data_IF_259199443199
#
_entry.id   IF_259199443199
#
_cell.length_a   1.000
_cell.length_b   1.000
_cell.length_c   1.000
_cell.angle_alpha   90.00
_cell.angle_beta   90.00
_cell.angle_gamma   90.00
#
_symmetry.space_group_name_H-M   'P 1'
#
loop_
_entity.id
_entity.type
_entity.pdbx_description
1 polymer ?
#
# COMPACT_ATOMS: atom_id res chain seq x y z
N UNK A 1 -12.97 18.13 9.34
CA UNK A 1 -12.60 16.50 8.82
C UNK A 1 -12.37 16.07 10.40
N UNK A 2 -12.99 14.62 10.97
CA UNK A 2 -12.69 13.89 11.84
C UNK A 2 -11.83 12.94 11.60
N UNK A 3 -11.01 12.75 12.61
CA UNK A 3 -9.57 12.46 12.70
C UNK A 3 -9.68 10.89 13.71
N UNK A 4 -9.61 9.30 12.96
CA UNK A 4 -9.69 8.54 14.25
C UNK A 4 -8.03 8.10 13.89
N UNK A 5 -8.32 7.62 15.26
CA UNK A 5 -6.40 7.31 15.46
C UNK A 5 -6.67 5.26 15.82
N UNK A 6 -6.03 4.66 14.80
CA UNK A 6 -6.23 3.22 15.35
C UNK A 6 -4.59 3.03 16.11
N UNK A 7 -5.12 2.26 17.17
CA UNK A 7 -4.09 2.54 18.17
C UNK A 7 -3.46 1.04 17.99
N UNK A 8 -2.07 0.23 17.62
CA UNK A 8 -2.22 -0.90 17.24
C UNK A 8 -1.02 -1.30 18.47
N UNK A 9 -1.22 -2.72 19.32
CA UNK A 9 -0.30 -2.82 20.79
C UNK A 9 1.23 -2.94 20.22
N UNK A 10 1.75 -2.28 20.78
CA UNK A 10 3.51 -2.05 20.26
C UNK A 10 3.81 -3.15 20.19
N UNK A 11 4.05 -4.38 21.03
CA UNK A 11 5.03 -5.87 20.95
C UNK A 11 4.10 -6.27 20.06
N UNK A 12 3.02 -6.46 19.42
CA UNK A 12 2.25 -7.22 18.02
C UNK A 12 2.84 -6.53 17.08
N UNK A 13 2.74 -5.61 16.99
CA UNK A 13 3.15 -4.62 15.97
C UNK A 13 4.73 -4.67 15.20
N UNK A 14 5.62 -4.68 16.53
CA UNK A 14 7.16 -5.13 16.23
C UNK A 14 7.22 -6.63 15.99
N UNK A 15 6.48 -7.40 16.43
CA UNK A 15 6.70 -8.87 15.89
C UNK A 15 5.91 -8.91 14.31
N UNK A 16 4.97 -8.05 13.66
CA UNK A 16 4.35 -8.20 12.42
C UNK A 16 5.15 -7.53 11.65
N UNK A 17 5.69 -6.66 11.90
CA UNK A 17 6.97 -6.04 11.38
C UNK A 17 8.55 -6.94 11.14
N UNK A 18 8.81 -7.26 12.34
CA UNK A 18 9.94 -8.58 11.97
C UNK A 18 9.63 -9.44 11.19
N UNK A 19 8.48 -9.86 11.15
CA UNK A 19 8.36 -11.07 10.55
C UNK A 19 8.09 -11.10 9.65
N UNK A 20 7.21 -9.87 8.56
CA UNK A 20 7.52 -9.09 7.28
C UNK A 20 8.87 -8.57 6.84
N UNK A 21 9.67 -8.57 7.52
CA UNK A 21 11.02 -7.90 6.96
C UNK A 21 12.00 -9.35 6.66
N UNK A 22 11.65 -10.43 7.21
CA UNK A 22 12.13 -11.82 7.36
C UNK A 22 11.52 -12.66 6.41
N UNK A 23 10.58 -12.28 6.09
CA UNK A 23 9.28 -13.16 4.99
C UNK A 23 9.61 -12.38 3.59
N UNK A 24 9.53 -11.39 3.60
CA UNK A 24 9.38 -10.44 2.18
C UNK A 24 10.61 -9.19 2.35
N UNK A 25 11.68 -9.28 3.25
CA UNK A 25 12.68 -8.21 3.35
C UNK A 25 11.97 -7.11 3.00
N UNK A 26 10.75 -6.73 3.20
CA UNK A 26 10.02 -5.28 3.54
C UNK A 26 9.00 -5.20 4.94
N UNK A 27 9.14 -4.32 5.54
CA UNK A 27 8.02 -3.93 6.53
C UNK A 27 6.65 -3.85 5.71
N UNK A 28 6.84 -3.69 4.52
CA UNK A 28 5.38 -2.67 3.71
C UNK A 28 4.38 -3.55 3.74
N UNK A 29 4.59 -5.15 3.92
CA UNK A 29 3.73 -5.90 3.98
C UNK A 29 2.97 -5.59 4.96
N UNK A 30 3.29 -5.77 6.14
CA UNK A 30 2.77 -5.52 7.58
C UNK A 30 2.06 -4.46 7.42
N UNK A 31 2.88 -3.04 7.03
CA UNK A 31 2.07 -1.50 7.25
C UNK A 31 1.13 -1.61 6.37
N UNK A 32 0.88 -2.20 4.99
CA UNK A 32 -0.31 -2.37 4.09
C UNK A 32 -1.55 -3.15 4.94
N UNK A 33 -1.59 -4.30 5.52
CA UNK A 33 -2.64 -5.23 5.66
C UNK A 33 -2.95 -4.23 6.97
N UNK A 34 -2.20 -3.82 8.05
CA UNK A 34 -2.77 -2.91 9.17
C UNK A 34 -4.02 -1.96 8.36
N UNK A 35 -3.12 -0.94 7.20
CA UNK A 35 -4.11 -0.17 6.58
C UNK A 35 -5.18 -0.73 6.19
N UNK A 36 -5.02 -1.64 5.53
CA UNK A 36 -6.46 -1.89 4.61
C UNK A 36 -7.43 -2.68 6.25
N UNK A 37 -7.30 -3.44 6.26
CA UNK A 37 -7.71 -3.75 7.82
C UNK A 37 -8.43 -2.73 8.62
N UNK A 38 -7.68 -2.06 9.12
CA UNK A 38 -7.67 -1.17 10.33
C UNK A 38 -8.92 -0.48 8.99
N UNK A 39 -9.11 -0.08 8.17
CA UNK A 39 -9.85 0.84 7.11
C UNK A 39 -11.47 0.47 7.11
N UNK A 40 -11.25 -1.30 6.96
CA UNK A 40 -11.98 -1.98 6.89
C UNK A 40 -12.77 -2.06 7.81
N UNK A 41 -12.43 -2.28 9.36
CA UNK A 41 -12.94 -2.13 10.59
C UNK A 41 -13.44 -1.23 10.69
N UNK A 42 -12.92 -0.04 10.63
CA UNK A 42 -13.03 1.20 11.02
C UNK A 42 -14.42 1.63 9.96
N UNK A 43 -14.75 1.30 8.70
CA UNK A 43 -15.78 1.24 7.87
C UNK A 43 -16.99 0.57 8.38
N UNK A 44 -16.70 -0.50 9.01
CA UNK A 44 -17.80 -1.62 9.21
C UNK A 44 -18.05 -0.74 10.49
N UNK A 45 -17.03 -0.29 12.04
CA UNK A 45 -17.73 -0.19 13.22
C UNK A 45 -18.74 1.47 12.96
N UNK A 46 -18.56 2.62 11.73
CA UNK A 46 -18.60 3.22 11.59
C UNK A 46 -20.33 3.47 10.35
N UNK A 47 -20.27 2.32 9.81
CA UNK A 47 -21.45 2.41 8.98
C UNK A 47 -21.12 2.96 7.57
N UNK A 48 -19.72 2.51 7.24
CA UNK A 48 -19.20 3.64 6.25
C UNK A 48 -19.60 2.55 5.02
N UNK A 49 -20.28 2.79 3.91
CA UNK A 49 -20.72 2.37 2.65
C UNK A 49 -19.54 2.61 1.70
N UNK A 50 -18.76 3.01 2.08
CA UNK A 50 -17.08 2.83 0.76
C UNK A 50 -16.09 3.24 1.63
N UNK A 51 -14.66 3.03 0.98
CA UNK A 51 -13.76 2.95 1.50
C UNK A 51 -12.72 3.84 0.86
N UNK A 52 -12.48 5.09 0.49
CA UNK A 52 -12.04 5.62 -0.49
C UNK A 52 -10.39 6.29 -0.04
N UNK A 53 -9.26 6.14 -1.31
CA UNK A 53 -8.08 5.60 -0.32
C UNK A 53 -7.07 6.62 -2.18
N UNK A 54 -6.27 7.18 -1.53
CA UNK A 54 -5.49 8.06 -2.42
C UNK A 54 -3.69 7.03 -3.18
N UNK A 55 -4.09 5.90 -3.09
CA UNK A 55 -2.95 5.39 -3.29
C UNK A 55 -3.10 5.70 -4.67
N UNK A 56 -1.92 5.90 -5.49
CA UNK A 56 -1.60 5.69 -7.30
C UNK A 56 -1.68 3.86 -7.71
N UNK A 57 -1.80 4.15 -8.96
CA UNK A 57 -1.80 3.05 -9.44
C UNK A 57 -1.29 2.10 -9.06
N UNK A 58 0.74 2.27 -9.75
CA UNK A 58 1.85 1.91 -9.28
C UNK A 58 2.25 1.79 -7.90
N UNK A 59 1.89 2.61 -7.18
CA UNK A 59 1.53 1.81 -5.68
C UNK A 59 0.62 0.99 -5.14
N UNK A 60 -0.12 0.98 -6.02
CA UNK A 60 -1.23 -0.41 -5.68
C UNK A 60 -0.89 -1.47 -6.33
N UNK A 61 0.19 -1.52 -7.19
CA UNK A 61 0.81 -3.00 -7.68
C UNK A 61 1.84 -3.36 -6.98
N UNK A 62 2.98 -2.57 -6.50
CA UNK A 62 3.75 -2.83 -5.40
C UNK A 62 3.70 -3.64 -4.18
N UNK A 63 2.03 -3.46 -3.72
CA UNK A 63 1.89 -4.28 -2.46
C UNK A 63 1.21 -5.65 -3.10
N UNK A 64 0.86 -5.95 -4.42
CA UNK A 64 0.36 -6.92 -4.83
C UNK A 64 1.37 -8.41 -5.48
N UNK A 65 0.65 -9.40 -5.79
CA UNK A 65 1.79 -10.65 -5.70
C UNK A 65 2.31 -10.40 -7.46
N UNK A 66 3.53 -11.18 -8.08
CA UNK A 66 4.08 -10.36 -9.10
C UNK A 66 3.63 -11.26 -9.86
N UNK A 67 2.52 -12.26 -9.98
CA UNK A 67 1.68 -12.52 -10.99
C UNK A 67 0.81 -11.52 -11.36
N UNK A 68 -0.06 -10.98 -10.65
CA UNK A 68 -1.41 -10.03 -10.69
C UNK A 68 -0.33 -8.57 -11.07
N UNK A 69 0.59 -8.04 -10.92
CA UNK A 69 1.18 -7.01 -11.39
C UNK A 69 1.75 -7.42 -12.99
N UNK A 70 2.42 -8.40 -12.93
CA UNK A 70 2.56 -8.73 -14.45
C UNK A 70 1.27 -8.80 -15.36
N UNK A 71 0.46 -9.16 -15.59
CA UNK A 71 -0.80 -9.43 -15.84
C UNK A 71 -1.59 -7.70 -16.02
N UNK A 72 -1.66 -6.91 -15.10
CA UNK A 72 -1.64 -5.47 -15.46
C UNK A 72 -0.72 -4.61 -16.00
N UNK A 73 0.64 -5.20 -15.90
CA UNK A 73 1.46 -4.08 -16.60
C UNK A 73 0.90 -4.58 -18.13
N UNK A 74 0.72 -5.82 -18.20
CA UNK A 74 0.62 -6.52 -19.85
C UNK A 74 -0.44 -5.80 -20.46
N UNK A 75 -1.65 -5.61 -19.36
CA UNK A 75 -2.98 -5.12 -19.74
C UNK A 75 -3.26 -3.96 -19.97
N UNK A 76 -2.21 -2.76 -19.39
CA UNK A 76 -2.20 -1.18 -19.42
C UNK A 76 -3.21 -0.66 -18.22
N UNK A 77 -2.68 0.85 -18.00
CA UNK A 77 -4.05 1.40 -17.14
C UNK A 77 -5.12 1.51 -17.45
N UNK A 78 -5.38 1.44 -18.34
CA UNK A 78 -6.60 1.17 -18.97
C UNK A 78 -7.79 0.02 -18.49
N UNK A 79 -6.80 -0.90 -18.45
CA UNK A 79 -7.44 -2.25 -18.21
C UNK A 79 -7.63 -2.20 -16.32
N UNK A 80 -7.08 -1.77 -15.72
CA UNK A 80 -7.10 -1.43 -14.39
C UNK A 80 -7.90 -0.72 -13.65
N UNK A 81 -9.18 -0.14 -14.63
CA UNK A 81 -10.63 0.76 -13.85
C UNK A 81 -11.49 -0.55 -14.37
N UNK A 82 -11.49 -1.62 -15.13
CA UNK A 82 -11.80 -2.83 -14.78
C UNK A 82 -12.15 -3.53 -14.07
N UNK A 83 -11.27 -3.51 -13.15
CA UNK A 83 -10.86 -4.34 -12.18
C UNK A 83 -11.64 -4.59 -10.63
N UNK A 84 -12.01 -5.41 -10.30
CA UNK A 84 -12.93 -5.38 -9.09
C UNK A 84 -11.71 -5.72 -8.15
N UNK A 85 -11.76 -4.10 -7.79
CA UNK A 85 -10.90 -3.84 -6.64
C UNK A 85 -11.34 -4.46 -5.21
N UNK A 86 -12.73 -4.91 -4.99
CA UNK A 86 -12.77 -5.37 -3.51
C UNK A 86 -12.15 -6.86 -3.62
N UNK A 87 -12.09 -7.95 -4.75
CA UNK A 87 -11.61 -9.11 -4.39
C UNK A 87 -10.72 -8.73 -4.49
N UNK A 88 -10.02 -8.05 -5.00
CA UNK A 88 -8.11 -7.50 -5.08
C UNK A 88 -7.95 -7.25 -3.97
N UNK A 89 -8.23 -6.67 -3.38
CA UNK A 89 -8.12 -6.18 -1.62
C UNK A 89 -8.26 -7.29 -0.90
N UNK A 90 -9.36 -8.00 -1.00
CA UNK A 90 -9.67 -9.34 -0.05
C UNK A 90 -8.69 -10.32 -0.69
N UNK A 91 -8.74 -10.73 -1.57
CA UNK A 91 -7.73 -11.27 -1.99
C UNK A 91 -6.23 -11.10 -1.17
N UNK A 92 -5.48 -10.12 -1.18
CA UNK A 92 -4.40 -10.05 -1.18
C UNK A 92 -4.59 -9.87 0.60
N UNK A 93 -5.45 -9.69 1.39
CA UNK A 93 -5.26 -10.05 2.74
C UNK A 93 -5.21 -11.29 3.15
N UNK A 94 -5.92 -12.21 2.33
CA UNK A 94 -6.09 -13.51 2.72
C UNK A 94 -4.31 -13.97 2.01
N UNK A 95 -4.27 -14.32 0.87
CA UNK A 95 -2.83 -14.55 0.39
C UNK A 95 -1.53 -13.67 2.24
N UNK A 96 -1.81 -12.81 2.47
CA UNK A 96 -0.76 -12.30 3.66
C UNK A 96 -1.48 -13.09 4.60
N UNK A 97 -2.49 -13.50 4.98
CA UNK A 97 -3.17 -14.21 6.49
C UNK A 97 -2.66 -15.74 6.14
N UNK A 98 -2.33 -16.51 5.10
CA UNK A 98 -2.40 -17.70 4.69
C UNK A 98 -0.67 -18.01 5.03
N UNK A 99 0.30 -16.86 4.57
CA UNK A 99 1.66 -16.85 4.70
C UNK A 99 1.78 -16.34 5.93
N UNK A 100 1.30 -16.03 7.03
CA UNK A 100 1.48 -15.57 8.79
C UNK A 100 1.60 -17.24 9.70
N UNK A 101 2.61 -17.31 10.17
CA UNK A 101 2.42 -17.95 11.47
C UNK A 101 1.12 -17.75 12.33
N UNK A 102 0.31 -18.66 12.55
CA UNK A 102 -0.77 -19.45 13.10
C UNK A 102 -1.32 -18.31 14.52
N UNK A 103 -0.30 -18.27 15.40
CA UNK A 103 -0.19 -17.11 16.47
C UNK A 103 -0.17 -16.18 16.27
N UNK A 104 0.40 -15.57 15.28
CA UNK A 104 0.64 -14.15 14.80
C UNK A 104 -0.70 -14.39 14.15
N UNK A 105 -0.76 -14.10 13.25
CA UNK A 105 -2.27 -14.37 12.53
C UNK A 105 -3.42 -13.89 13.39
N UNK A 106 -3.53 -15.51 14.37
CA UNK A 106 -4.96 -15.34 15.44
C UNK A 106 -4.49 -13.97 16.10
N UNK A 107 -3.51 -12.98 16.76
CA UNK A 107 -3.52 -12.06 17.44
C UNK A 107 -3.90 -11.05 16.82
N UNK A 108 -3.20 -11.16 15.37
CA UNK A 108 -3.29 -9.81 14.09
C UNK A 108 -4.49 -9.35 13.95
N UNK A 109 -5.36 -10.52 13.62
CA UNK A 109 -6.75 -10.63 12.72
C UNK A 109 -7.63 -10.28 14.34
N UNK A 110 -7.53 -10.74 15.15
CA UNK A 110 -7.91 -10.36 16.28
C UNK A 110 -7.70 -9.14 16.87
N UNK A 111 -6.96 -8.66 16.90
CA UNK A 111 -6.66 -6.87 17.11
C UNK A 111 -6.88 -5.90 15.70
N UNK A 112 -7.39 -7.00 14.31
CA UNK A 112 -7.80 -5.75 13.17
C UNK A 112 -9.04 -5.76 12.82
N UNK A 113 -9.78 -6.84 13.12
CA UNK A 113 -11.30 -7.19 12.45
C UNK A 113 -12.42 -7.30 13.79
N UNK A 114 -12.20 -6.49 14.61
CA UNK A 114 -12.69 -6.28 15.77
C UNK A 114 -14.59 -6.27 15.56
N UNK A 115 -14.68 -5.14 14.66
CA UNK A 115 -15.87 -4.59 14.17
C UNK A 115 -16.38 -5.63 12.97
N UNK A 116 -16.00 -5.99 12.28
CA UNK A 116 -16.13 -6.72 10.88
C UNK A 116 -16.81 -8.18 11.28
N UNK A 117 -18.45 -7.78 10.45
CA UNK A 117 -19.39 -9.02 10.83
C UNK A 117 -19.21 -9.72 9.50
N UNK A 118 -18.71 -11.13 9.58
CA UNK A 118 -19.14 -11.88 8.29
C UNK A 118 -18.16 -11.10 7.46
N UNK A 119 -19.03 -11.69 6.17
CA UNK A 119 -17.83 -11.39 4.57
C UNK A 119 -18.65 -9.79 4.31
N UNK A 120 -18.70 -9.03 4.95
CA UNK A 120 -19.10 -7.68 5.60
C UNK A 120 -17.68 -6.81 4.73
N UNK A 121 -17.57 -6.92 3.96
CA UNK A 121 -16.44 -5.91 3.05
C UNK A 121 -16.62 -4.64 2.13
N UNK A 122 -16.44 -3.72 2.76
CA UNK A 122 -17.15 -2.28 2.44
C UNK A 122 -16.12 -2.00 0.92
N UNK A 123 -16.94 -1.35 0.25
CA UNK A 123 -16.51 -1.22 -1.34
C UNK A 123 -15.25 -0.12 -1.60
N UNK A 124 -13.87 -0.62 -2.04
CA UNK A 124 -13.07 0.10 -2.03
C UNK A 124 -12.38 0.87 -3.23
N UNK A 125 -12.61 2.61 -3.55
CA UNK A 125 -12.32 3.24 -4.50
C UNK A 125 -11.21 4.02 -4.40
N UNK A 126 -9.87 3.24 -5.48
CA UNK A 126 -8.80 3.74 -5.82
C UNK A 126 -9.29 5.30 -6.61
N UNK A 127 -8.92 6.70 -5.74
CA UNK A 127 -9.43 7.75 -6.02
C UNK A 127 -8.44 7.95 -7.51
N UNK A 128 -6.96 7.21 -7.59
CA UNK A 128 -6.30 8.18 -8.76
C UNK A 128 -6.76 6.87 -9.57
N UNK A 129 -7.66 6.18 -10.16
CA UNK A 129 -7.61 5.61 -10.53
C UNK A 129 -8.77 5.76 -12.13
N UNK A 130 -9.17 6.52 -11.22
CA UNK A 130 -10.91 7.48 -11.74
C UNK A 130 -10.04 8.98 -12.25
N UNK A 131 -9.07 9.99 -10.89
CA UNK A 131 -9.06 11.17 -11.39
C UNK A 131 -7.07 11.02 -11.72
N UNK A 132 -6.94 11.16 -13.33
CA UNK A 132 -5.41 11.39 -13.52
C UNK A 132 -4.69 12.89 -12.57
N UNK A 133 -3.67 12.11 -11.78
CA UNK A 133 -2.58 13.15 -11.41
C UNK A 133 -1.38 13.88 -11.63
N UNK A 134 -1.28 14.56 -11.39
CA UNK A 134 0.25 15.28 -11.82
C UNK A 134 0.69 15.59 -10.44
N UNK A 135 1.51 15.15 -9.82
CA UNK A 135 2.72 15.09 -8.82
C UNK A 135 3.14 16.45 -8.51
N UNK A 136 3.83 17.42 -9.54
CA UNK A 136 3.83 18.65 -9.51
C UNK A 136 2.76 19.25 -9.22
N UNK A 137 1.61 19.18 -9.84
CA UNK A 137 0.65 20.41 -9.75
C UNK A 137 0.06 20.29 -7.91
N UNK A 138 0.01 19.04 -8.15
CA UNK A 138 -0.43 18.84 -6.34
C UNK A 138 0.46 19.35 -5.06
N UNK A 139 2.03 19.04 -5.37
CA UNK A 139 3.02 20.04 -4.67
C UNK A 139 2.72 20.94 -4.70
N UNK A 140 2.85 21.64 -5.68
CA UNK A 140 2.75 23.18 -5.69
C UNK A 140 1.39 24.03 -5.17
N UNK A 141 0.30 22.85 -5.41
CA UNK A 141 -1.07 23.38 -4.24
C UNK A 141 -0.98 23.11 -3.33
N UNK A 142 -0.33 21.99 -2.36
CA UNK A 142 -0.02 21.77 -1.27
C UNK A 142 0.54 22.58 -0.73
N UNK A 143 1.38 23.29 -0.63
CA UNK A 143 2.80 24.49 -0.71
C UNK A 143 2.28 25.57 -0.67
N UNK A 144 1.67 25.80 -1.65
CA UNK A 144 0.85 27.26 -1.72
C UNK A 144 -0.61 27.68 -0.38
N UNK A 145 -1.50 26.29 -0.59
CA UNK A 145 -2.34 26.50 0.46
C UNK A 145 -2.29 25.64 1.86
N UNK A 146 -1.64 25.04 1.98
CA UNK A 146 -1.18 24.74 3.90
C UNK A 146 0.22 25.08 3.80
N UNK A 147 0.44 24.21 5.45
CA UNK A 147 1.38 24.43 6.00
C UNK A 147 2.40 22.92 5.70
N UNK A 148 1.88 22.15 4.51
CA UNK A 148 2.72 21.33 4.47
C UNK A 148 3.81 21.72 3.72
N UNK A 149 5.19 20.61 4.51
CA UNK A 149 6.40 20.90 4.12
C UNK A 149 7.10 19.34 3.18
N UNK A 150 7.11 19.91 2.17
CA UNK A 150 7.91 19.04 1.20
C UNK A 150 9.36 18.67 1.86
N UNK A 151 9.57 17.68 2.10
CA UNK A 151 11.13 17.48 1.78
C UNK A 151 12.10 17.29 0.50
N UNK A 152 13.44 17.78 0.28
CA UNK A 152 14.01 18.24 -0.82
C UNK A 152 14.02 16.51 -1.45
N UNK A 153 14.27 15.54 -0.44
CA UNK A 153 14.37 14.32 -0.73
C UNK A 153 13.30 12.89 -0.39
N UNK A 154 12.91 12.95 -1.70
CA UNK A 154 11.57 11.58 -1.89
C UNK A 154 10.62 11.46 -1.19
N UNK A 155 9.34 11.01 -1.82
CA UNK A 155 8.20 10.05 -1.39
C UNK A 155 7.74 9.66 -0.24
N UNK A 156 8.48 9.07 0.63
CA UNK A 156 8.21 8.71 2.22
C UNK A 156 8.37 9.72 3.20
N UNK A 157 7.77 10.86 3.14
CA UNK A 157 8.16 11.79 3.78
C UNK A 157 7.77 11.38 5.62
N UNK A 158 6.53 10.02 5.81
CA UNK A 158 6.17 9.76 6.61
C UNK A 158 6.93 8.56 7.43
N UNK A 159 7.88 8.08 6.71
CA UNK A 159 7.99 6.37 6.71
C UNK A 159 9.78 6.49 7.24
N UNK A 160 10.26 6.53 8.66
CA UNK A 160 11.51 6.25 8.98
C UNK A 160 12.50 5.23 8.63
N UNK A 161 11.31 4.05 8.57
CA UNK A 161 12.19 2.86 8.13
C UNK A 161 12.60 2.43 6.97
N UNK A 162 11.92 3.64 6.05
CA UNK A 162 12.33 3.19 4.34
C UNK A 162 14.11 3.09 3.57
N UNK A 163 14.83 3.91 4.21
CA UNK A 163 15.78 4.09 4.20
C UNK A 163 17.04 2.61 3.90
N UNK A 164 16.59 1.83 5.79
CA UNK A 164 17.06 0.49 6.08
C UNK A 164 16.04 -0.63 5.15
N UNK A 165 15.03 -0.44 4.80
CA UNK A 165 14.00 -1.48 3.76
C UNK A 165 14.79 -0.99 2.76
N UNK A 166 15.05 -0.09 2.00
CA UNK A 166 16.04 0.16 0.63
C UNK A 166 17.40 -1.24 0.40
N UNK A 167 17.92 -0.81 1.74
CA UNK A 167 19.51 -1.22 2.49
C UNK A 167 19.17 -2.58 1.99
N UNK A 168 18.21 -3.51 3.09
CA UNK A 168 17.99 -4.92 3.56
C UNK A 168 17.32 -5.19 2.07
N UNK A 169 17.02 -4.74 1.17
CA UNK A 169 16.07 -5.80 -0.11
C UNK A 169 17.70 -5.85 -1.26
N UNK A 170 18.11 -4.46 -1.38
CA UNK A 170 19.20 -4.45 -2.16
C UNK A 170 20.61 -5.44 -1.73
N UNK A 171 20.42 -5.60 -0.50
CA UNK A 171 21.75 -6.74 -0.36
C UNK A 171 21.69 -8.32 -0.32
N UNK A 172 19.53 -8.67 -0.04
CA UNK A 172 19.15 -9.81 -0.12
C UNK A 172 18.64 -10.15 -1.91
N UNK A 173 18.09 -9.04 -2.40
CA UNK A 173 17.62 -9.11 -4.08
C UNK A 173 18.83 -8.91 -5.21
N UNK A 174 20.04 -7.99 -4.82
CA UNK A 174 20.94 -7.79 -5.55
C UNK A 174 19.98 -6.25 -6.78
N UNK A 175 18.83 -5.92 -6.56
CA UNK A 175 18.33 -4.88 -7.05
C UNK A 175 17.31 -3.76 -5.74
N UNK A 176 16.90 -2.84 -6.65
CA UNK A 176 15.86 -1.44 -5.98
C UNK A 176 14.60 -2.45 -5.50
N UNK A 177 14.41 -2.71 -4.37
CA UNK A 177 12.52 -2.87 -4.13
C UNK A 177 11.53 -2.34 -4.72
N UNK A 178 11.57 -0.90 -5.27
CA UNK A 178 11.24 0.52 -6.15
C UNK A 178 10.99 -0.30 -7.69
N UNK A 179 12.30 -1.08 -8.04
CA UNK A 179 12.37 -1.25 -9.53
C UNK A 179 10.87 -1.56 -10.35
N UNK A 180 9.83 -2.78 -9.80
CA UNK A 180 9.38 -2.76 -10.84
C UNK A 180 8.31 -1.31 -11.01
N UNK A 181 7.81 -0.90 -10.11
CA UNK A 181 7.23 0.40 -9.78
C UNK A 181 7.69 1.43 -10.91
N UNK A 182 9.18 1.65 -11.04
CA UNK A 182 10.14 1.79 -11.68
C UNK A 182 9.55 1.59 -13.16
N UNK A 183 9.93 0.35 -13.04
CA UNK A 183 9.66 0.22 -14.73
C UNK A 183 8.27 -0.10 -15.44
N UNK A 184 7.57 0.30 -14.14
CA UNK A 184 5.71 0.31 -14.96
C UNK A 184 5.82 1.79 -15.43
N UNK A 185 6.30 2.98 -14.77
CA UNK A 185 6.42 4.33 -14.99
C UNK A 185 7.09 4.80 -16.46
N UNK A 186 8.17 3.80 -16.31
CA UNK A 186 8.76 4.06 -18.07
C UNK A 186 8.05 3.14 -18.98
N UNK A 187 7.15 2.39 -19.02
CA UNK A 187 6.43 1.68 -20.16
C UNK A 187 5.25 2.09 -19.97
N UNK A 188 4.73 3.12 -18.72
CA UNK A 188 3.53 4.12 -18.73
C UNK A 188 4.00 5.57 -19.73
N UNK A 189 5.61 5.76 -20.08
CA UNK A 189 5.90 6.84 -20.53
C UNK A 189 5.61 7.95 -19.36
N UNK A 190 5.45 7.64 -18.23
CA UNK A 190 5.70 8.78 -17.38
C UNK A 190 6.74 9.29 -16.65
N UNK A 191 8.04 8.25 -16.90
CA UNK A 191 9.05 8.33 -16.91
C UNK A 191 10.33 7.57 -18.18
N UNK A 192 11.43 8.83 -18.56
CA UNK A 192 12.58 8.38 -19.17
C UNK A 192 13.20 7.21 -18.52
N UNK A 193 13.88 6.38 -19.58
CA UNK A 193 14.89 5.61 -18.89
C UNK A 193 16.00 6.08 -18.16
N UNK A 194 16.24 7.26 -18.53
CA UNK A 194 17.02 8.25 -17.87
C UNK A 194 16.98 8.83 -16.92
N UNK A 195 15.52 9.10 -16.71
CA UNK A 195 14.98 9.46 -15.15
C UNK A 195 15.27 8.28 -14.18
N UNK A 196 14.80 7.50 -14.89
CA UNK A 196 14.35 6.24 -13.85
C UNK A 196 15.39 5.74 -13.49
N UNK A 197 16.74 5.89 -14.08
CA UNK A 197 18.00 5.80 -13.62
C UNK A 197 19.09 6.37 -12.20
N UNK A 198 18.00 7.43 -11.85
CA UNK A 198 19.45 8.73 -11.19
C UNK A 198 18.06 8.64 -9.93
#
# INVERSE_FOLDING_TARGET
>A
VEHEYIVFERSLLKRFYAYSIKKWLVPCVACSYIGYASMINLASRIDAGMIVHGRSPEQMFRAYDEDVFSELVRAGLSSVKELDLQSLYTGLLGKIDEKLDKNLRDEVNKALFQDVKGDDFREFVAYFLYHPYDEKEIVSFLRKNTSWLVGEQYNHYDCRIHPATKYIYQCAEGRPHILPEISFLVRDGKLTRDEAKK
#
